data_IF_889513304139
#
_entry.id   IF_889513304139
#
_cell.length_a   1.000
_cell.length_b   1.000
_cell.length_c   1.000
_cell.angle_alpha   90.00
_cell.angle_beta   90.00
_cell.angle_gamma   90.00
#
_symmetry.space_group_name_H-M   'P 1'
#
loop_
_entity.id
_entity.type
_entity.pdbx_description
1 polymer ?
#
# COMPACT_ATOMS: atom_id res chain seq x y z
N UNK A 1 8.64 1.22 -29.26
CA UNK A 1 6.56 0.92 -28.94
C UNK A 1 6.60 1.06 -27.63
N UNK A 2 6.61 2.11 -26.61
CA UNK A 2 6.51 2.11 -25.44
C UNK A 2 5.30 2.86 -25.03
N UNK A 3 4.04 2.34 -24.89
CA UNK A 3 2.96 2.42 -23.91
C UNK A 3 2.12 1.44 -23.67
N UNK A 4 2.21 0.98 -22.30
CA UNK A 4 0.31 0.96 -21.86
C UNK A 4 0.34 1.81 -20.37
N UNK A 5 0.93 2.82 -20.34
CA UNK A 5 0.99 3.61 -19.04
C UNK A 5 -0.74 4.09 -18.55
N UNK A 6 -1.98 3.89 -19.75
CA UNK A 6 -3.01 4.25 -19.49
C UNK A 6 -4.09 3.37 -18.98
N UNK A 7 -3.76 2.13 -18.82
CA UNK A 7 -5.00 1.20 -18.35
C UNK A 7 -4.76 1.06 -17.29
N UNK A 8 -2.97 1.20 -16.28
CA UNK A 8 -2.54 0.94 -14.95
C UNK A 8 -3.13 2.19 -14.09
N UNK A 9 -2.89 3.25 -14.56
CA UNK A 9 -3.68 4.44 -14.36
C UNK A 9 -4.67 4.38 -13.71
N UNK A 10 -5.56 4.01 -14.95
CA UNK A 10 -7.30 4.05 -14.71
C UNK A 10 -7.79 2.90 -13.35
N UNK A 11 -6.97 1.98 -13.02
CA UNK A 11 -7.28 0.44 -12.56
C UNK A 11 -7.06 1.09 -10.73
N UNK A 12 -6.09 2.12 -10.87
CA UNK A 12 -5.53 2.30 -9.17
C UNK A 12 -7.08 4.08 -8.75
N UNK A 13 -7.36 4.64 -10.18
CA UNK A 13 -8.48 5.51 -9.45
C UNK A 13 -9.97 4.88 -9.39
N UNK A 14 -9.99 3.35 -9.95
CA UNK A 14 -11.08 2.97 -9.59
C UNK A 14 -11.20 2.25 -7.94
N UNK A 15 -9.83 2.40 -7.64
CA UNK A 15 -9.92 1.78 -6.35
C UNK A 15 -9.79 2.91 -4.85
N UNK A 16 -10.34 4.09 -5.60
CA UNK A 16 -9.90 5.37 -5.07
C UNK A 16 -8.72 5.88 -4.02
N UNK A 17 -7.80 5.49 -4.87
CA UNK A 17 -6.21 5.58 -4.51
C UNK A 17 -5.60 6.80 -4.78
N UNK A 18 -4.91 7.92 -3.97
CA UNK A 18 -4.54 9.04 -4.31
C UNK A 18 -3.11 8.89 -4.60
N UNK A 19 -2.37 8.25 -5.79
CA UNK A 19 -1.20 7.84 -5.29
C UNK A 19 -0.28 8.85 -5.53
N UNK A 20 1.09 9.23 -5.04
CA UNK A 20 1.64 10.59 -4.18
C UNK A 20 2.91 10.61 -5.38
N UNK A 21 3.38 9.30 -5.08
CA UNK A 21 5.24 8.84 -5.74
C UNK A 21 4.64 8.41 -6.84
N UNK A 22 5.92 7.91 -7.97
CA UNK A 22 5.74 7.58 -9.32
C UNK A 22 5.99 5.53 -8.95
N UNK A 23 4.74 4.82 -9.18
CA UNK A 23 5.08 3.60 -9.34
C UNK A 23 6.60 2.83 -10.07
N UNK A 24 7.11 1.97 -9.84
CA UNK A 24 8.39 0.83 -9.98
C UNK A 24 9.73 1.44 -9.73
N UNK A 25 9.31 2.04 -8.49
CA UNK A 25 10.72 2.29 -7.61
C UNK A 25 10.91 1.64 -6.36
N UNK A 26 11.39 1.64 -5.38
CA UNK A 26 11.82 1.19 -4.43
C UNK A 26 11.05 1.28 -3.04
N UNK A 27 9.77 2.16 -3.34
CA UNK A 27 8.57 2.56 -2.56
C UNK A 27 7.79 3.74 -3.45
N UNK A 28 6.57 3.89 -2.51
CA UNK A 28 5.42 4.55 -3.03
C UNK A 28 4.41 5.01 -2.19
N UNK A 29 4.49 6.38 -2.06
CA UNK A 29 3.09 6.63 -0.71
C UNK A 29 1.88 6.67 -1.62
N UNK A 30 1.36 6.75 -1.08
CA UNK A 30 -0.66 6.58 -1.58
C UNK A 30 -1.06 7.06 -0.07
N UNK A 31 -2.47 7.46 -0.88
CA UNK A 31 -3.85 7.81 0.09
C UNK A 31 -5.02 7.12 -0.33
N UNK A 32 -5.74 6.31 0.36
CA UNK A 32 -6.83 5.43 0.27
C UNK A 32 -7.66 5.55 1.29
N UNK A 33 -9.32 5.30 1.58
CA UNK A 33 -9.90 4.93 2.44
C UNK A 33 -10.14 3.32 2.54
N UNK A 34 -10.27 2.99 3.80
CA UNK A 34 -10.73 1.73 4.06
C UNK A 34 -10.92 1.36 5.25
N UNK A 35 -11.41 -0.07 5.82
CA UNK A 35 -12.10 -0.26 7.03
C UNK A 35 -11.00 -0.40 8.27
N UNK A 36 -10.93 0.32 9.10
CA UNK A 36 -10.02 -0.20 9.97
C UNK A 36 -10.57 -0.20 11.97
N UNK A 37 -10.08 -0.74 12.29
CA UNK A 37 -10.97 -1.06 13.53
C UNK A 37 -12.31 -1.11 13.75
N UNK A 38 -13.09 -1.15 12.95
CA UNK A 38 -14.65 -0.99 12.64
C UNK A 38 -15.31 0.19 12.55
N UNK A 39 -14.66 1.21 11.75
CA UNK A 39 -14.71 2.38 11.19
C UNK A 39 -14.05 2.87 10.19
N UNK A 40 -14.47 3.41 8.91
CA UNK A 40 -14.02 3.96 7.78
C UNK A 40 -13.09 4.71 8.34
N UNK A 41 -11.67 4.65 8.01
CA UNK A 41 -10.70 5.60 7.57
C UNK A 41 -10.04 6.48 6.27
N UNK A 42 -8.93 7.17 6.57
CA UNK A 42 -7.66 7.48 5.47
C UNK A 42 -6.33 6.75 5.57
N UNK A 43 -6.14 6.15 4.81
CA UNK A 43 -4.78 5.54 5.02
C UNK A 43 -4.11 6.75 4.69
N UNK A 44 -2.76 7.01 5.35
CA UNK A 44 -1.77 7.32 4.62
C UNK A 44 -0.42 6.68 4.94
N UNK A 45 -0.10 6.27 3.22
CA UNK A 45 0.65 4.63 3.50
C UNK A 45 1.37 4.95 2.45
N UNK A 46 2.85 4.01 2.74
CA UNK A 46 4.06 3.90 2.01
C UNK A 46 4.09 2.61 2.09
N UNK A 47 4.01 1.97 0.85
CA UNK A 47 4.43 0.58 0.12
C UNK A 47 6.11 0.62 -0.27
N UNK A 48 7.00 -0.19 0.32
CA UNK A 48 8.33 -0.40 -0.05
C UNK A 48 8.69 -1.79 -0.63
N UNK A 49 9.44 -1.77 -1.46
CA UNK A 49 10.35 -3.29 -1.85
C UNK A 49 11.23 -3.30 -0.62
N UNK A 50 11.31 -4.75 -0.38
CA UNK A 50 12.09 -5.02 0.42
C UNK A 50 13.18 -6.11 -0.31
N UNK A 51 13.33 -6.16 -1.64
CA UNK A 51 14.43 -7.19 -2.36
C UNK A 51 13.10 -8.64 -2.00
N UNK A 52 13.67 -9.68 -3.33
CA UNK A 52 12.57 -11.07 -2.97
C UNK A 52 13.83 -11.40 -1.95
N UNK A 53 15.16 -11.35 -1.23
CA UNK A 53 16.07 -12.27 -0.75
C UNK A 53 16.07 -11.66 0.89
N UNK A 54 14.83 -10.88 1.16
CA UNK A 54 14.60 -10.28 2.52
C UNK A 54 14.12 -10.97 3.36
N UNK A 55 14.71 -11.77 4.36
CA UNK A 55 14.40 -12.45 5.49
C UNK A 55 13.48 -12.32 6.37
N UNK A 56 13.12 -10.81 6.26
CA UNK A 56 12.11 -10.50 7.27
C UNK A 56 10.62 -10.82 6.66
N UNK A 57 10.80 -11.38 5.41
CA UNK A 57 9.16 -11.38 4.81
C UNK A 57 8.37 -10.38 5.01
N UNK A 58 7.06 -10.57 4.41
CA UNK A 58 6.29 -9.44 3.95
C UNK A 58 5.78 -8.56 5.64
N UNK A 59 5.52 -7.15 5.46
CA UNK A 59 4.82 -6.77 6.78
C UNK A 59 3.78 -5.57 6.53
N UNK A 60 2.93 -5.64 7.20
CA UNK A 60 2.29 -4.14 7.79
C UNK A 60 2.18 -3.88 9.03
N UNK A 61 2.83 -2.85 9.00
CA UNK A 61 2.62 -1.98 10.35
C UNK A 61 1.75 -0.71 10.00
N UNK A 62 0.76 -0.51 11.18
CA UNK A 62 -0.36 0.46 11.69
C UNK A 62 0.79 1.25 12.51
N UNK A 63 0.55 2.39 11.93
CA UNK A 63 1.10 3.20 13.57
C UNK A 63 0.33 4.59 13.64
N UNK A 64 0.35 5.17 14.10
CA UNK A 64 -0.37 6.75 14.96
C UNK A 64 -1.40 7.53 13.54
N UNK A 65 -2.81 8.03 13.95
CA UNK A 65 -3.13 8.74 13.62
C UNK A 65 -2.29 10.28 13.32
N UNK A 66 -2.11 10.66 12.39
CA UNK A 66 -1.63 11.85 11.44
C UNK A 66 -2.61 12.71 10.77
N UNK A 67 -1.48 14.08 10.47
CA UNK A 67 -2.63 15.15 9.61
C UNK A 67 -3.44 14.74 8.60
N UNK A 68 -2.66 13.78 7.77
CA UNK A 68 -2.91 13.29 6.35
C UNK A 68 -4.22 11.22 6.80
N UNK A 69 -4.35 11.21 8.13
CA UNK A 69 -4.88 10.31 8.18
C UNK A 69 -4.14 9.30 8.92
N UNK A 70 -3.94 8.10 8.83
CA UNK A 70 -3.66 6.95 9.47
C UNK A 70 -2.50 6.47 9.14
N UNK A 71 -1.18 6.61 9.64
CA UNK A 71 0.01 6.22 9.41
C UNK A 71 0.14 4.20 8.90
N UNK A 72 0.47 4.18 7.70
CA UNK A 72 0.96 2.78 7.14
C UNK A 72 2.01 2.62 6.39
N UNK A 73 2.73 1.54 6.78
CA UNK A 73 3.95 0.57 6.57
C UNK A 73 3.93 -0.64 5.76
N UNK A 74 4.07 -0.75 4.38
CA UNK A 74 3.74 -2.08 4.04
C UNK A 74 5.35 -2.49 3.29
N UNK A 75 6.07 -3.40 3.70
CA UNK A 75 6.65 -3.78 3.08
C UNK A 75 6.85 -5.23 2.29
N UNK A 76 6.93 -5.65 1.05
CA UNK A 76 6.43 -6.44 0.14
C UNK A 76 7.95 -7.13 -0.34
N UNK A 77 8.05 -8.22 -0.35
CA UNK A 77 9.10 -9.28 -0.60
C UNK A 77 9.22 -9.07 -2.54
N UNK A 78 9.29 -7.69 -2.76
CA UNK A 78 10.04 -7.93 -4.23
C UNK A 78 10.56 -6.59 -4.55
N UNK A 79 11.20 -6.71 -5.96
CA UNK A 79 12.13 -6.12 -6.36
C UNK A 79 11.74 -4.42 -6.52
N UNK A 80 10.69 -4.16 -6.65
CA UNK A 80 10.24 -2.91 -7.11
C UNK A 80 8.50 -2.62 -6.76
N UNK A 81 7.77 -1.58 -6.47
CA UNK A 81 6.57 -1.40 -6.18
C UNK A 81 6.03 -1.13 -7.55
N UNK A 82 5.39 -1.62 -8.59
CA UNK A 82 4.83 -1.31 -9.06
C UNK A 82 3.18 -1.39 -9.20
N UNK A 83 2.47 -1.36 -9.88
CA UNK A 83 1.19 -0.59 -10.17
C UNK A 83 0.25 -2.54 -9.44
N UNK A 84 0.50 -2.86 -9.81
CA UNK A 84 -0.33 -4.62 -9.63
C UNK A 84 -0.10 -4.65 -8.22
N UNK A 85 1.45 -4.51 -7.46
CA UNK A 85 1.64 -4.54 -6.35
C UNK A 85 0.81 -3.74 -5.27
N UNK A 86 0.42 -2.40 -5.88
CA UNK A 86 -0.54 -1.42 -5.11
C UNK A 86 -1.52 -1.75 -4.73
N UNK A 87 -1.88 -2.26 -6.20
CA UNK A 87 -3.44 -3.08 -6.21
C UNK A 87 -3.57 -4.33 -4.73
N UNK A 88 -2.84 -4.96 -5.56
CA UNK A 88 -2.51 -6.36 -4.40
C UNK A 88 -2.51 -5.54 -2.53
N UNK A 89 -1.79 -4.87 -2.42
CA UNK A 89 -1.82 -4.44 -1.03
C UNK A 89 -3.32 -3.58 -1.01
N UNK A 90 -3.38 -2.57 -1.59
CA UNK A 90 -5.03 -1.63 -1.47
C UNK A 90 -6.08 -2.71 -1.23
N UNK A 91 -5.82 -3.98 -1.77
CA UNK A 91 -7.29 -4.49 -1.38
C UNK A 91 -6.51 -5.78 -0.58
N UNK A 92 -5.83 -6.15 -0.13
CA UNK A 92 -5.38 -7.21 0.76
C UNK A 92 -5.55 -6.48 1.81
N UNK A 93 -5.31 -4.76 2.05
CA UNK A 93 -5.54 -3.75 3.14
C UNK A 93 -6.86 -3.61 3.62
N UNK A 94 -7.73 -3.43 2.57
CA UNK A 94 -9.13 -3.43 2.76
C UNK A 94 -10.00 -4.56 3.27
N UNK A 95 -9.01 -5.62 2.59
CA UNK A 95 -9.98 -6.65 3.34
C UNK A 95 -9.46 -7.49 4.86
N UNK A 96 -8.31 -6.98 5.50
CA UNK A 96 -7.74 -7.54 6.36
C UNK A 96 -8.42 -7.33 7.50
N UNK A 97 -9.53 -7.88 8.26
CA UNK A 97 -10.22 -7.49 9.47
C UNK A 97 -9.33 -7.76 10.82
N UNK A 98 -8.47 -8.06 10.72
CA UNK A 98 -7.24 -8.39 11.85
C UNK A 98 -6.38 -6.97 11.94
N UNK A 99 -6.44 -6.58 11.11
CA UNK A 99 -5.71 -5.04 10.95
C UNK A 99 -5.73 -4.50 12.80
N UNK A 100 -4.34 -4.13 13.25
CA UNK A 100 -4.32 -3.53 14.34
C UNK A 100 -3.41 -2.81 14.53
N UNK A 101 -3.45 -1.61 15.38
CA UNK A 101 -2.49 -0.53 15.56
C UNK A 101 -0.68 -2.09 15.98
N UNK A 102 0.42 -1.40 15.34
CA UNK A 102 1.60 -2.28 15.55
C UNK A 102 2.04 -2.98 13.98
N UNK A 103 3.44 -3.75 14.32
CA UNK A 103 3.59 -4.66 13.63
C UNK A 103 3.05 -5.95 12.94
N UNK A 104 3.17 -6.01 12.02
CA UNK A 104 2.56 -7.80 11.76
C UNK A 104 3.14 -8.39 10.59
N UNK A 105 3.95 -9.35 10.35
CA UNK A 105 4.77 -9.66 10.02
C UNK A 105 4.29 -11.32 9.20
N UNK A 106 4.68 -11.76 8.04
CA UNK A 106 3.64 -12.91 7.69
C UNK A 106 4.91 -13.64 6.59
#
# INVERSE_FOLDING_TARGET
MSKPSGQSEMQLSELRADVLDTPGGDSVRLRFEGPFEGQPVRWDACVMALGRSATGGNFIEVGEEGQDGIRLRVGLAVDCIDEPSLRNAIIMIRQYKRLRRGRHEW
#
